data_IF_862602888777
#
_entry.id   IF_862602888777
#
_cell.length_a   1.000
_cell.length_b   1.000
_cell.length_c   1.000
_cell.angle_alpha   90.00
_cell.angle_beta   90.00
_cell.angle_gamma   90.00
#
_symmetry.space_group_name_H-M   'P 1'
#
loop_
_entity.id
_entity.type
_entity.pdbx_description
1 polymer ?
#
# COMPACT_ATOMS: atom_id res chain seq x y z
N UNK A 1 -0.80 -39.46 -10.58
CA UNK A 1 0.46 -38.67 -10.82
C UNK A 1 0.47 -38.11 -10.27
N UNK A 2 1.10 -37.08 -9.01
CA UNK A 2 0.59 -35.65 -8.52
C UNK A 2 1.11 -35.07 -9.15
N UNK A 3 0.82 -33.48 -9.03
CA UNK A 3 1.09 -32.05 -9.85
C UNK A 3 1.94 -31.48 -8.39
N UNK A 4 2.73 -32.20 -7.48
CA UNK A 4 2.96 -31.72 -6.52
C UNK A 4 4.62 -31.33 -6.52
N UNK A 5 4.85 -31.48 -7.64
CA UNK A 5 6.37 -31.65 -8.19
C UNK A 5 7.22 -30.51 -9.11
N UNK A 6 5.95 -29.96 -9.84
CA UNK A 6 6.71 -28.73 -10.47
C UNK A 6 6.75 -27.54 -10.40
N UNK A 7 7.02 -27.19 -8.69
CA UNK A 7 6.77 -25.62 -8.09
C UNK A 7 7.65 -25.80 -7.13
N UNK A 8 9.18 -26.02 -7.40
CA UNK A 8 9.94 -25.61 -6.29
C UNK A 8 10.10 -24.47 -6.56
N UNK A 9 9.90 -23.04 -5.72
CA UNK A 9 11.23 -21.90 -5.93
C UNK A 9 12.37 -22.51 -5.77
N UNK A 10 13.63 -21.83 -7.05
CA UNK A 10 14.37 -22.06 -6.55
C UNK A 10 15.11 -21.00 -5.43
N UNK A 11 15.63 -21.26 -4.72
CA UNK A 11 15.82 -19.87 -3.76
C UNK A 11 16.16 -19.08 -4.46
N UNK A 12 15.93 -17.78 -4.43
CA UNK A 12 16.19 -16.52 -5.19
C UNK A 12 17.78 -16.57 -4.24
N UNK A 13 19.11 -16.78 -5.60
CA UNK A 13 20.69 -16.32 -5.26
C UNK A 13 20.55 -15.07 -4.30
N UNK A 14 20.83 -15.29 -3.13
CA UNK A 14 21.17 -13.80 -2.33
C UNK A 14 21.86 -12.83 -3.20
N UNK A 15 21.39 -11.93 -3.81
CA UNK A 15 22.07 -10.86 -4.52
C UNK A 15 23.57 -10.28 -3.96
N UNK A 16 24.46 -10.13 -4.23
CA UNK A 16 25.69 -9.98 -3.67
C UNK A 16 25.22 -8.17 -2.51
N UNK A 17 25.17 -7.90 -1.45
CA UNK A 17 25.23 -6.58 -0.86
C UNK A 17 25.22 -5.67 -1.67
N UNK A 18 24.29 -5.11 -1.68
CA UNK A 18 24.14 -3.56 -3.06
C UNK A 18 25.31 -2.82 -2.14
N UNK A 19 26.22 -1.70 -2.86
CA UNK A 19 26.87 -0.73 -2.05
C UNK A 19 25.92 0.32 -1.65
N UNK A 20 26.33 0.45 -0.22
CA UNK A 20 25.88 1.67 0.59
C UNK A 20 25.23 2.86 -0.23
N UNK A 21 23.67 3.26 -0.03
CA UNK A 21 22.87 4.62 -0.95
C UNK A 21 22.54 3.59 -1.94
N UNK A 22 22.58 2.61 -2.65
CA UNK A 22 22.12 2.44 -3.97
C UNK A 22 20.52 2.25 -3.75
N UNK A 23 20.12 1.77 -2.40
CA UNK A 23 18.49 1.65 -2.71
C UNK A 23 17.60 3.31 -2.22
N UNK A 24 18.42 3.98 -2.40
CA UNK A 24 17.78 5.35 -1.79
C UNK A 24 17.66 6.15 -3.74
N UNK A 25 18.84 5.66 -4.44
CA UNK A 25 19.34 5.96 -5.92
C UNK A 25 18.26 5.45 -6.57
N UNK A 26 17.93 4.01 -6.46
CA UNK A 26 16.99 3.32 -7.44
C UNK A 26 15.54 3.50 -7.11
N UNK A 27 15.07 3.69 -5.80
CA UNK A 27 13.84 3.88 -5.40
C UNK A 27 12.99 5.17 -5.10
N UNK A 28 13.97 5.70 -4.53
CA UNK A 28 14.20 7.33 -3.35
C UNK A 28 14.29 8.35 -3.94
N UNK A 29 15.29 8.39 -5.24
CA UNK A 29 15.97 9.50 -5.48
C UNK A 29 15.16 9.67 -7.19
N UNK A 30 15.12 11.36 -7.23
CA UNK A 30 14.25 11.02 -8.79
C UNK A 30 15.56 11.86 -9.40
N UNK A 31 15.23 11.20 -10.71
CA UNK A 31 16.30 10.98 -11.80
C UNK A 31 16.45 12.56 -12.73
N UNK A 32 15.58 12.69 -12.31
CA UNK A 32 15.55 14.47 -13.54
C UNK A 32 15.40 15.53 -12.69
N UNK A 33 15.36 15.71 -11.63
CA UNK A 33 15.95 16.88 -10.57
C UNK A 33 16.77 16.64 -9.29
N UNK A 34 17.40 15.44 -9.28
CA UNK A 34 18.49 15.17 -8.52
C UNK A 34 18.45 15.54 -7.27
N UNK A 35 16.83 14.79 -6.67
CA UNK A 35 16.59 15.00 -5.20
C UNK A 35 15.93 13.47 -4.55
N UNK A 36 15.67 13.67 -3.08
CA UNK A 36 15.06 12.64 -2.82
C UNK A 36 13.38 13.01 -2.53
N UNK A 37 12.68 11.71 -2.82
CA UNK A 37 11.28 11.90 -3.24
C UNK A 37 10.60 12.72 -1.95
N UNK A 38 11.30 12.88 -1.37
CA UNK A 38 10.65 13.81 0.15
C UNK A 38 10.34 15.18 -0.20
N UNK A 39 11.71 15.33 -1.22
CA UNK A 39 11.32 17.12 -1.41
C UNK A 39 10.16 17.39 -2.60
N UNK A 40 9.59 16.09 -3.12
CA UNK A 40 8.16 16.22 -4.13
C UNK A 40 7.21 16.21 -2.87
N UNK A 41 7.21 15.54 -1.92
CA UNK A 41 6.04 15.65 -0.78
C UNK A 41 6.27 17.39 -0.34
N UNK A 42 7.01 17.95 0.04
CA UNK A 42 7.06 19.60 0.67
C UNK A 42 6.96 20.33 -0.83
N UNK A 43 6.68 20.22 -2.17
CA UNK A 43 7.13 20.69 -3.49
C UNK A 43 5.23 20.96 -3.45
N UNK A 44 4.34 19.20 -2.91
CA UNK A 44 3.02 19.19 -3.59
C UNK A 44 2.40 19.80 -2.32
N UNK A 45 3.44 20.14 -0.97
CA UNK A 45 2.68 20.43 0.19
C UNK A 45 2.53 22.14 0.03
N UNK A 46 3.53 22.40 -0.68
CA UNK A 46 3.20 24.01 -1.18
C UNK A 46 2.51 24.45 -1.98
N UNK A 47 2.50 23.23 -2.83
CA UNK A 47 1.45 23.78 -4.50
C UNK A 47 0.01 23.91 -3.88
N UNK A 48 -0.35 22.61 -2.91
CA UNK A 48 -1.69 22.91 -2.61
C UNK A 48 -2.02 23.56 -1.49
N UNK A 49 -1.33 24.25 -0.62
CA UNK A 49 -1.42 24.95 1.26
C UNK A 49 -1.49 23.78 2.00
N UNK A 50 -0.52 22.51 2.07
CA UNK A 50 -1.12 21.46 3.02
C UNK A 50 -0.09 21.55 4.18
N UNK A 51 -0.91 22.14 5.63
CA UNK A 51 -0.05 22.84 6.55
C UNK A 51 1.06 21.18 7.29
N UNK A 52 1.17 21.56 8.16
CA UNK A 52 2.07 20.81 8.41
C UNK A 52 1.34 19.99 9.76
N UNK A 53 0.56 20.47 10.42
CA UNK A 53 -0.76 20.24 11.02
C UNK A 53 -1.45 19.39 10.59
N UNK A 54 -2.21 19.57 9.42
CA UNK A 54 -2.99 18.77 8.49
C UNK A 54 -2.31 17.23 8.08
N UNK A 55 -0.94 17.64 8.19
CA UNK A 55 -0.54 16.18 7.90
C UNK A 55 0.05 15.23 8.71
N UNK A 56 0.23 15.73 10.25
CA UNK A 56 0.75 15.49 11.43
C UNK A 56 -0.79 14.75 11.97
N UNK A 57 -1.86 15.11 11.74
CA UNK A 57 -3.47 14.85 12.30
C UNK A 57 -3.59 13.59 10.92
N UNK A 58 -3.52 13.63 10.36
CA UNK A 58 -3.72 12.36 8.86
C UNK A 58 -2.49 11.30 8.92
N UNK A 59 -1.51 11.45 9.41
CA UNK A 59 -0.45 10.46 10.17
C UNK A 59 -1.15 9.76 11.79
N UNK A 60 -1.32 10.37 12.54
CA UNK A 60 -1.76 10.25 14.25
C UNK A 60 -3.33 9.59 13.50
N UNK A 61 -3.91 9.89 13.13
CA UNK A 61 -5.10 9.33 12.17
C UNK A 61 -4.87 8.02 11.61
N UNK A 62 -3.53 8.01 10.99
CA UNK A 62 -3.66 6.47 10.03
C UNK A 62 -3.01 5.63 11.31
N UNK A 63 -1.94 5.88 12.32
CA UNK A 63 -1.90 5.19 13.48
C UNK A 63 -3.09 4.59 14.21
N UNK A 64 -4.02 5.37 14.64
CA UNK A 64 -5.11 5.07 15.07
C UNK A 64 -5.56 3.97 14.13
N UNK A 65 -5.90 4.22 13.32
CA UNK A 65 -6.82 3.37 12.41
C UNK A 65 -6.64 2.11 12.40
N UNK A 66 -5.00 2.30 11.85
CA UNK A 66 -4.25 0.76 11.92
C UNK A 66 -4.32 0.02 12.81
N UNK A 67 -3.72 0.78 14.03
CA UNK A 67 -3.96 -0.29 15.53
C UNK A 67 -5.32 -0.35 15.96
N UNK A 68 -6.64 0.15 15.32
CA UNK A 68 -7.96 -0.81 15.67
C UNK A 68 -8.19 -1.56 14.52
N UNK A 69 -7.63 -1.63 13.35
CA UNK A 69 -7.73 -2.76 12.30
C UNK A 69 -7.19 -3.94 12.60
N UNK A 70 -6.04 -4.13 13.39
CA UNK A 70 -4.98 -4.86 14.03
C UNK A 70 -6.02 -5.30 15.35
N UNK A 71 -6.14 -4.74 16.34
CA UNK A 71 -6.96 -5.14 17.59
C UNK A 71 -8.29 -6.03 17.19
N UNK A 72 -9.05 -5.20 16.02
CA UNK A 72 -9.89 -5.71 15.51
C UNK A 72 -9.97 -7.19 14.69
N UNK A 73 -8.70 -7.72 14.85
CA UNK A 73 -8.31 -8.73 13.57
C UNK A 73 -8.36 -8.81 12.23
N UNK A 74 -8.76 -7.74 11.49
CA UNK A 74 -9.19 -7.39 10.37
C UNK A 74 -7.84 -7.56 9.02
N UNK A 75 -6.68 -8.11 9.72
CA UNK A 75 -5.59 -8.49 8.78
C UNK A 75 -5.31 -9.72 8.72
N UNK A 76 -5.98 -10.78 9.78
CA UNK A 76 -5.91 -12.12 10.02
C UNK A 76 -6.22 -12.65 8.42
N UNK A 77 -7.10 -12.20 7.70
CA UNK A 77 -7.40 -13.58 6.95
C UNK A 77 -6.58 -13.05 5.65
N UNK A 78 -5.56 -11.54 5.63
CA UNK A 78 -4.94 -11.41 4.31
C UNK A 78 -3.34 -11.90 4.76
N UNK A 79 -2.94 -11.70 6.45
CA UNK A 79 -1.40 -12.08 6.29
C UNK A 79 -1.36 -13.35 6.20
N UNK A 80 -0.30 -14.12 5.09
CA UNK A 80 0.09 -15.11 5.42
C UNK A 80 1.34 -15.46 6.26
N UNK A 81 1.53 -16.26 7.50
CA UNK A 81 2.45 -16.20 8.29
C UNK A 81 3.85 -16.26 7.58
N UNK A 82 4.96 -15.77 8.11
CA UNK A 82 6.23 -16.36 7.17
C UNK A 82 7.28 -16.02 8.84
N UNK A 83 7.80 -17.26 8.13
CA UNK A 83 8.74 -18.53 9.50
C UNK A 83 10.36 -17.86 9.10
N UNK A 84 10.68 -17.29 10.02
CA UNK A 84 12.28 -16.90 10.70
C UNK A 84 13.31 -18.08 11.19
N UNK A 85 13.93 -18.76 10.56
CA UNK A 85 14.98 -19.41 11.24
C UNK A 85 15.04 -18.76 12.24
N UNK A 86 15.97 -19.76 13.29
CA UNK A 86 16.08 -18.99 14.48
C UNK A 86 17.53 -19.80 14.91
N UNK A 87 18.41 -20.71 14.16
CA UNK A 87 19.57 -21.78 14.40
C UNK A 87 18.98 -22.61 14.68
N UNK A 88 19.06 -22.82 16.22
CA UNK A 88 18.79 -23.78 17.06
C UNK A 88 17.40 -24.16 17.76
N UNK A 89 16.67 -23.05 17.70
CA UNK A 89 15.64 -22.64 18.33
C UNK A 89 14.15 -23.04 17.68
N UNK A 90 13.01 -23.19 17.78
CA UNK A 90 12.18 -23.14 16.75
C UNK A 90 12.08 -22.03 16.26
N UNK A 91 11.37 -21.93 14.73
CA UNK A 91 11.60 -20.72 13.94
C UNK A 91 10.35 -19.83 14.43
N UNK A 92 10.54 -18.27 14.48
CA UNK A 92 9.76 -17.12 14.96
C UNK A 92 8.84 -17.14 13.67
N UNK A 93 7.56 -17.19 13.86
CA UNK A 93 6.37 -17.06 13.52
C UNK A 93 6.16 -15.24 13.08
N UNK A 94 6.22 -13.89 11.71
CA UNK A 94 6.13 -13.04 11.54
C UNK A 94 4.58 -13.14 11.26
N UNK A 95 3.34 -12.89 11.75
CA UNK A 95 2.26 -12.48 11.76
C UNK A 95 1.28 -11.66 11.75
N UNK A 96 2.50 -9.99 11.74
CA UNK A 96 1.77 -8.79 12.34
C UNK A 96 2.42 -7.70 11.83
N UNK A 97 1.70 -6.65 11.27
CA UNK A 97 2.53 -5.89 10.78
C UNK A 97 2.93 -4.79 12.42
N UNK A 98 3.94 -5.10 12.34
CA UNK A 98 5.20 -4.80 13.30
C UNK A 98 5.55 -2.91 13.17
N UNK A 99 5.30 -2.09 12.05
CA UNK A 99 5.29 -0.71 12.32
C UNK A 99 3.99 0.09 12.76
N UNK A 100 3.19 -0.31 13.10
CA UNK A 100 1.66 0.75 13.59
C UNK A 100 2.09 1.19 15.15
N UNK A 101 2.56 2.38 15.47
CA UNK A 101 2.67 2.86 16.93
C UNK A 101 1.39 3.60 17.14
N UNK A 102 0.59 2.72 17.85
CA UNK A 102 -0.59 3.23 18.50
C UNK A 102 -0.56 4.44 19.41
N UNK A 103 0.58 4.69 20.42
CA UNK A 103 0.54 5.94 20.87
C UNK A 103 0.70 7.42 20.32
N UNK A 104 1.15 7.06 19.08
CA UNK A 104 1.35 8.41 18.41
C UNK A 104 0.61 9.68 18.27
N UNK A 105 0.43 10.70 18.86
CA UNK A 105 -0.10 11.33 18.87
C UNK A 105 0.25 13.12 17.85
N UNK A 106 -0.25 13.81 17.73
CA UNK A 106 -0.15 15.03 16.79
C UNK A 106 0.83 15.79 17.62
N UNK A 107 0.85 15.85 19.27
CA UNK A 107 1.54 16.66 19.88
C UNK A 107 3.38 16.03 19.66
N UNK A 108 3.34 14.88 19.98
CA UNK A 108 4.42 13.93 19.27
C UNK A 108 4.95 14.46 18.36
N UNK A 109 3.86 13.95 16.67
CA UNK A 109 4.64 13.98 15.61
C UNK A 109 5.09 15.95 15.69
N UNK A 110 4.46 16.95 16.07
CA UNK A 110 4.55 18.36 15.85
C UNK A 110 6.23 18.28 16.23
N UNK A 111 6.58 17.83 17.09
CA UNK A 111 8.26 18.13 17.94
C UNK A 111 9.38 17.41 16.75
N UNK A 112 8.69 16.71 15.86
CA UNK A 112 9.61 16.43 14.59
C UNK A 112 10.38 16.96 14.06
N UNK A 113 11.61 17.05 13.63
CA UNK A 113 12.21 18.08 12.92
C UNK A 113 11.54 17.39 11.34
N UNK A 114 11.97 18.48 10.65
CA UNK A 114 11.83 17.95 9.20
C UNK A 114 12.84 17.17 8.50
N UNK A 115 12.47 16.39 7.55
CA UNK A 115 13.54 14.98 7.22
C UNK A 115 14.59 15.55 6.01
N UNK A 116 13.93 16.25 5.03
CA UNK A 116 14.13 16.75 3.63
C UNK A 116 14.74 18.21 3.57
N UNK A 117 14.04 18.55 4.16
CA UNK A 117 14.07 20.22 4.11
C UNK A 117 14.32 21.13 5.27
N UNK A 118 15.43 20.82 6.07
CA UNK A 118 15.93 21.62 7.23
C UNK A 118 15.30 22.90 7.72
N UNK A 119 14.68 23.99 7.24
CA UNK A 119 14.56 25.01 7.28
C UNK A 119 13.68 26.16 7.56
N UNK A 120 12.45 24.91 6.24
CA UNK A 120 10.82 25.62 6.77
C UNK A 120 10.26 24.00 5.65
N UNK A 121 10.66 23.38 5.68
CA UNK A 121 10.30 21.88 5.46
C UNK A 121 9.09 21.11 6.47
N UNK A 122 8.00 20.16 6.14
CA UNK A 122 6.89 19.71 6.92
C UNK A 122 6.97 18.53 6.72
N UNK A 123 7.53 17.83 5.50
CA UNK A 123 8.28 16.21 5.95
C UNK A 123 8.56 16.11 7.04
N UNK A 124 8.34 14.91 7.74
CA UNK A 124 8.93 14.52 8.55
C UNK A 124 8.79 13.24 8.73
N UNK A 125 10.09 12.08 9.42
CA UNK A 125 9.42 10.89 9.71
C UNK A 125 8.16 10.12 10.34
N UNK A 126 7.68 11.25 11.09
CA UNK A 126 6.17 10.41 11.79
C UNK A 126 5.03 10.95 10.72
N UNK A 127 5.19 11.56 9.77
CA UNK A 127 4.11 11.80 8.57
C UNK A 127 4.59 11.92 7.07
N UNK A 128 5.45 10.79 7.06
CA UNK A 128 6.32 9.75 6.25
C UNK A 128 6.01 8.53 6.36
N UNK A 129 5.93 7.68 5.19
CA UNK A 129 5.98 6.03 5.60
C UNK A 129 7.51 5.85 5.49
N UNK A 130 7.46 4.83 6.19
CA UNK A 130 9.07 4.07 6.44
C UNK A 130 9.30 3.32 5.26
N UNK A 131 10.88 2.62 5.90
CA UNK A 131 11.10 1.58 4.43
C UNK A 131 10.53 0.38 4.95
N UNK A 132 10.01 -0.72 4.10
CA UNK A 132 9.36 -1.70 4.53
C UNK A 132 9.54 -2.96 4.21
N UNK A 133 9.84 -4.09 4.85
CA UNK A 133 9.84 -4.96 3.64
C UNK A 133 8.64 -6.13 3.72
N UNK A 134 8.23 -6.52 2.48
CA UNK A 134 7.20 -7.30 2.50
C UNK A 134 6.35 -7.74 1.24
N UNK A 135 5.49 -8.69 0.88
CA UNK A 135 5.57 -9.16 -0.78
C UNK A 135 3.68 -9.51 -0.14
N UNK A 136 3.03 -9.22 -1.45
CA UNK A 136 1.45 -9.08 -1.45
C UNK A 136 1.63 -9.81 -3.23
N UNK A 137 0.67 -10.85 -2.96
CA UNK A 137 0.35 -11.42 -4.46
C UNK A 137 -1.21 -11.49 -4.79
N UNK A 138 -1.65 -11.67 -6.06
CA UNK A 138 -3.34 -12.32 -6.40
C UNK A 138 -3.27 -13.07 -7.76
N UNK A 139 -3.97 -14.05 -7.86
CA UNK A 139 -4.59 -14.70 -8.51
C UNK A 139 -5.70 -13.86 -9.50
N UNK A 140 -5.27 -13.60 -10.79
CA UNK A 140 -5.91 -13.32 -11.84
C UNK A 140 -6.06 -14.51 -12.78
N UNK A 141 -7.37 -14.30 -13.34
CA UNK A 141 -8.33 -15.09 -14.25
C UNK A 141 -9.57 -14.30 -14.96
N UNK A 142 -9.76 -15.03 -16.00
CA UNK A 142 -11.56 -15.01 -16.81
C UNK A 142 -12.15 -15.26 -15.81
N UNK A 143 -13.08 -14.53 -16.07
CA UNK A 143 -14.66 -15.06 -15.05
C UNK A 143 -15.30 -16.61 -15.73
N UNK A 144 -14.96 -16.44 -16.93
CA UNK A 144 -15.45 -18.01 -17.34
C UNK A 144 -14.75 -18.99 -16.87
N UNK A 145 -13.02 -18.81 -16.80
CA UNK A 145 -12.27 -20.03 -16.61
C UNK A 145 -12.48 -19.91 -15.00
N UNK A 146 -12.83 -19.20 -14.43
CA UNK A 146 -13.37 -18.96 -12.52
C UNK A 146 -14.22 -19.91 -12.64
N UNK A 147 -15.28 -19.94 -12.98
CA UNK A 147 -16.48 -20.77 -13.69
C UNK A 147 -16.30 -21.85 -13.97
N UNK A 148 -15.56 -22.38 -14.68
CA UNK A 148 -16.03 -23.69 -15.12
C UNK A 148 -14.65 -24.40 -14.41
N UNK A 149 -13.34 -23.89 -13.79
CA UNK A 149 -13.29 -24.42 -12.39
C UNK A 149 -13.83 -24.81 -10.96
N UNK A 150 -14.69 -24.01 -10.87
CA UNK A 150 -15.79 -23.56 -9.78
C UNK A 150 -14.98 -23.02 -8.68
N UNK A 151 -13.81 -22.11 -8.97
CA UNK A 151 -13.14 -21.00 -7.73
C UNK A 151 -14.11 -19.85 -7.87
N UNK A 152 -13.89 -19.53 -6.06
CA UNK A 152 -14.85 -18.12 -5.68
C UNK A 152 -13.93 -17.24 -6.36
N UNK A 153 -15.00 -16.11 -6.83
CA UNK A 153 -14.12 -14.83 -7.50
C UNK A 153 -14.73 -13.70 -6.20
N UNK A 154 -13.77 -13.48 -5.66
CA UNK A 154 -13.54 -12.19 -4.56
C UNK A 154 -13.75 -10.60 -5.39
N UNK A 155 -13.63 -10.49 -6.44
CA UNK A 155 -13.73 -9.07 -7.04
C UNK A 155 -13.42 -9.29 -8.74
N UNK A 156 -13.82 -8.18 -9.39
CA UNK A 156 -14.02 -8.07 -11.26
C UNK A 156 -12.91 -6.75 -11.32
N UNK A 157 -11.66 -6.87 -11.63
CA UNK A 157 -11.10 -5.84 -12.32
C UNK A 157 -11.93 -4.97 -13.48
N UNK A 158 -12.48 -3.57 -13.07
CA UNK A 158 -14.10 -2.97 -13.57
C UNK A 158 -12.86 -1.78 -14.58
N UNK A 159 -11.99 -1.76 -14.28
CA UNK A 159 -11.01 -0.72 -15.21
C UNK A 159 -9.80 -0.27 -14.39
N UNK A 160 -8.99 -0.11 -15.76
CA UNK A 160 -7.25 0.77 -14.80
C UNK A 160 -6.76 1.65 -15.48
N UNK A 161 -6.65 2.28 -15.09
CA UNK A 161 -5.82 3.75 -15.99
C UNK A 161 -4.11 3.84 -15.25
N UNK A 162 -3.50 4.58 -16.24
CA UNK A 162 -2.13 4.92 -15.52
C UNK A 162 -1.63 6.68 -16.52
N UNK A 163 -0.98 7.26 -15.26
CA UNK A 163 -1.03 8.84 -15.93
C UNK A 163 0.05 9.42 -15.67
N UNK A 164 0.63 9.73 -16.04
CA UNK A 164 2.35 10.38 -15.95
C UNK A 164 1.79 11.58 -15.23
N UNK A 165 2.81 12.72 -14.73
CA UNK A 165 2.23 14.03 -13.95
C UNK A 165 3.81 14.10 -13.99
N UNK A 166 4.13 16.01 -13.76
CA UNK A 166 5.55 16.22 -13.48
C UNK A 166 6.69 15.52 -12.06
N UNK A 167 7.47 14.97 -12.71
CA UNK A 167 8.43 14.39 -11.25
C UNK A 167 8.42 15.56 -10.32
N UNK A 168 8.26 16.35 -10.20
CA UNK A 168 8.22 17.26 -9.22
C UNK A 168 7.18 17.22 -7.80
N UNK A 169 6.15 16.78 -8.71
CA UNK A 169 4.99 16.55 -7.68
C UNK A 169 4.51 14.90 -8.36
N UNK A 170 5.30 14.24 -8.62
CA UNK A 170 4.70 13.10 -9.05
C UNK A 170 3.90 11.92 -7.98
N UNK A 171 3.64 12.81 -6.32
CA UNK A 171 2.57 12.41 -5.10
C UNK A 171 1.06 12.50 -6.02
N UNK A 172 0.84 13.81 -6.75
CA UNK A 172 -0.71 13.74 -7.61
C UNK A 172 -1.25 13.08 -8.54
N UNK A 173 0.32 12.43 -9.15
CA UNK A 173 -0.38 10.99 -9.80
C UNK A 173 -1.71 10.27 -9.89
N UNK A 174 -1.92 9.81 -8.88
CA UNK A 174 -2.78 9.09 -8.43
C UNK A 174 -4.52 10.08 -8.64
N UNK A 175 -4.45 10.82 -8.60
CA UNK A 175 -5.47 11.84 -8.84
C UNK A 175 -5.84 11.88 -10.34
N UNK A 176 -4.91 12.08 -11.19
CA UNK A 176 -5.13 11.76 -12.69
C UNK A 176 -5.29 10.84 -13.36
N UNK A 177 -4.92 9.48 -12.45
CA UNK A 177 -5.31 8.03 -12.45
C UNK A 177 -6.53 7.54 -12.22
N UNK A 178 -7.10 7.79 -11.34
CA UNK A 178 -8.55 8.20 -10.99
C UNK A 178 -9.28 8.57 -11.73
N UNK A 179 -9.69 9.68 -11.93
CA UNK A 179 -10.04 10.34 -12.81
C UNK A 179 -10.24 9.75 -13.97
N UNK A 180 -9.25 9.24 -14.60
CA UNK A 180 -8.95 8.26 -16.39
C UNK A 180 -9.95 6.99 -15.74
N UNK A 181 -9.38 6.15 -14.70
CA UNK A 181 -9.75 4.93 -14.66
C UNK A 181 -11.50 4.98 -14.52
N UNK A 182 -12.17 6.33 -13.74
CA UNK A 182 -13.39 6.31 -13.40
C UNK A 182 -14.25 6.71 -14.87
N UNK A 183 -13.41 7.55 -15.74
CA UNK A 183 -14.11 7.37 -17.02
C UNK A 183 -14.23 6.50 -17.70
N UNK A 184 -13.04 5.98 -18.03
CA UNK A 184 -13.24 4.20 -18.90
C UNK A 184 -14.23 3.65 -18.02
N UNK A 185 -15.05 3.69 -17.32
CA UNK A 185 -15.77 2.77 -16.46
C UNK A 185 -16.95 3.25 -16.61
N UNK A 186 -17.66 4.72 -16.91
CA UNK A 186 -18.83 5.01 -17.67
C UNK A 186 -18.87 5.03 -18.84
N UNK A 187 -17.89 4.79 -19.86
CA UNK A 187 -18.04 4.92 -20.90
C UNK A 187 -18.08 3.20 -21.20
N UNK A 188 -17.53 1.97 -20.73
CA UNK A 188 -17.96 0.84 -20.64
C UNK A 188 -19.15 -0.01 -20.01
N UNK A 189 -20.12 1.13 -19.52
CA UNK A 189 -21.34 0.95 -19.02
C UNK A 189 -22.51 1.66 -20.05
N UNK A 190 -22.11 2.21 -20.63
CA UNK A 190 -23.14 2.45 -22.41
C UNK A 190 -23.57 1.25 -23.34
N UNK A 191 -22.56 -0.06 -23.25
CA UNK A 191 -22.84 -1.01 -23.94
C UNK A 191 -23.65 -2.62 -23.39
N UNK A 192 -23.98 -2.60 -22.64
CA UNK A 192 -24.69 -3.42 -22.30
C UNK A 192 -25.56 -3.81 -21.23
N UNK A 193 -26.09 -4.92 -20.28
CA UNK A 193 -27.03 -4.88 -19.85
C UNK A 193 -25.98 -5.42 -18.59
N UNK A 194 -25.63 -4.43 -17.61
CA UNK A 194 -24.70 -4.76 -16.25
C UNK A 194 -25.94 -4.05 -14.83
N UNK A 195 -26.28 -5.43 -14.95
CA UNK A 195 -27.17 -5.09 -13.75
C UNK A 195 -26.12 -4.26 -12.27
N UNK A 196 -26.07 -3.39 -11.97
CA UNK A 196 -25.25 -2.39 -10.87
C UNK A 196 -25.32 -3.56 -9.31
N UNK A 197 -24.39 -4.65 -9.59
CA UNK A 197 -23.81 -4.72 -8.27
C UNK A 197 -23.35 -3.98 -7.27
N UNK A 198 -24.29 -3.38 -6.51
CA UNK A 198 -24.22 -2.33 -5.62
C UNK A 198 -22.78 -3.35 -4.34
N UNK A 199 -21.96 -3.20 -4.68
CA UNK A 199 -21.31 -4.03 -4.36
C UNK A 199 -19.56 -3.09 -2.85
N UNK A 200 -19.68 -1.81 -3.53
CA UNK A 200 -18.58 -1.17 -3.05
C UNK A 200 -18.96 0.02 -2.27
N UNK A 201 -19.61 0.27 -1.34
CA UNK A 201 -19.94 1.18 0.16
C UNK A 201 -20.92 0.49 1.33
N UNK A 202 -20.78 -0.45 1.98
CA UNK A 202 -20.71 -0.93 3.01
C UNK A 202 -19.56 -1.04 4.07
N UNK A 203 -19.52 -0.07 4.90
CA UNK A 203 -18.83 -0.38 6.59
C UNK A 203 -19.80 -1.47 7.34
N UNK A 204 -18.91 -2.47 7.46
CA UNK A 204 -19.43 -3.22 8.70
C UNK A 204 -20.76 -3.43 8.82
N UNK A 205 -21.07 -4.41 8.82
CA UNK A 205 -22.14 -4.85 9.89
C UNK A 205 -22.02 -5.97 9.74
N UNK A 206 -21.90 -6.79 10.93
CA UNK A 206 -21.58 -7.84 11.52
C UNK A 206 -22.08 -9.13 11.10
N UNK A 207 -21.61 -10.44 10.72
CA UNK A 207 -22.27 -11.62 10.77
C UNK A 207 -22.50 -11.77 12.07
N UNK A 208 -24.30 -11.79 11.50
CA UNK A 208 -25.44 -12.88 12.59
C UNK A 208 -25.36 -13.95 12.53
N UNK A 209 -24.89 -14.99 13.10
CA UNK A 209 -24.88 -16.39 13.06
C UNK A 209 -26.24 -16.25 12.70
N UNK A 210 -26.60 -17.62 11.76
CA UNK A 210 -28.07 -18.45 11.84
C UNK A 210 -27.44 -19.84 11.46
N UNK A 211 -28.08 -20.85 11.80
CA UNK A 211 -28.04 -22.15 11.34
C UNK A 211 -28.33 -22.93 10.25
#
# INVERSE_FOLDING_TARGET
MLLSDAWRPRRPAFRPRQPAGQHDRDGLWDAFNDYHMGITAENLADAFDISRERRDAFAASSQRKAAAAIAAGRFREEIVPVSVPQGKQPPRFVTDDEQPRPETSEQQLAQLRPAFRPADGSVTAGNASSLNDGAAAVLLMRVDKARELGLPVLARIVSSAVAGVDPSVMGIGPVSACRRAAARRLDAGRGGPYRSQRGFCRPCAGRRSAA
#
